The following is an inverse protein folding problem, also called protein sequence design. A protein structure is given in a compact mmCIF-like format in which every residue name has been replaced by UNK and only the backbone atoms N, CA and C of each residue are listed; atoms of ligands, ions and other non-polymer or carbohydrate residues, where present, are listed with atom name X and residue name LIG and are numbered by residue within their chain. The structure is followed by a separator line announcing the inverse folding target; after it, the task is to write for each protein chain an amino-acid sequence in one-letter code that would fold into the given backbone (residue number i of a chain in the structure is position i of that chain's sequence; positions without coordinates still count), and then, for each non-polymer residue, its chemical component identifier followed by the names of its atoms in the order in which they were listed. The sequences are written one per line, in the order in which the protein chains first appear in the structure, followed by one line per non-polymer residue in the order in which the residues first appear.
data_IF_764509357594
#
_entry.id   IF_764509357594
#
_cell.length_a   1.000
_cell.length_b   1.000
_cell.length_c   1.000
_cell.angle_alpha   90.00
_cell.angle_beta   90.00
_cell.angle_gamma   90.00
#
_symmetry.space_group_name_H-M   'P 1'
#
loop_
_entity.id
_entity.type
_entity.pdbx_description
1 polymer ?
#
# COMPACT_ATOMS: atom_id res chain seq x y z
N UNK A 1 -30.43 11.59 -2.49
CA UNK A 1 -29.02 12.08 -2.40
C UNK A 1 -29.07 13.23 -3.15
N UNK A 2 -29.84 13.89 -4.00
CA UNK A 2 -29.27 15.27 -3.97
C UNK A 2 -28.19 15.85 -3.21
N UNK A 3 -28.66 16.27 -2.07
CA UNK A 3 -27.39 16.96 -0.82
C UNK A 3 -26.48 16.20 -1.01
N UNK A 4 -26.12 14.82 -1.06
CA UNK A 4 -25.04 14.37 -1.22
C UNK A 4 -24.31 14.71 -2.38
N UNK A 5 -25.02 14.83 -3.77
CA UNK A 5 -24.34 15.26 -4.99
C UNK A 5 -23.59 16.82 -4.75
N UNK A 6 -24.47 17.41 -4.07
CA UNK A 6 -23.67 18.57 -3.90
C UNK A 6 -22.37 18.47 -2.78
N UNK A 7 -22.71 17.97 -1.80
CA UNK A 7 -21.51 17.82 -1.05
C UNK A 7 -20.35 17.15 -1.47
N UNK A 8 -20.42 15.97 -2.16
CA UNK A 8 -19.38 15.71 -3.23
C UNK A 8 -18.58 16.30 -4.22
N UNK A 9 -19.43 17.64 -4.78
CA UNK A 9 -19.15 18.08 -5.56
C UNK A 9 -18.17 19.08 -5.22
N UNK A 10 -18.49 19.66 -4.05
CA UNK A 10 -18.06 20.62 -2.85
C UNK A 10 -16.90 20.24 -2.29
N UNK A 11 -16.81 18.74 -2.03
CA UNK A 11 -15.49 17.90 -1.71
C UNK A 11 -14.50 18.25 -2.87
N UNK A 12 -14.61 17.50 -3.93
CA UNK A 12 -14.07 17.33 -5.14
C UNK A 12 -13.29 19.09 -5.34
N UNK A 13 -14.27 20.02 -5.47
CA UNK A 13 -13.71 21.38 -5.86
C UNK A 13 -12.58 21.66 -4.78
N UNK A 14 -12.54 21.50 -3.55
CA UNK A 14 -12.02 21.59 -2.03
C UNK A 14 -10.56 20.69 -2.33
N UNK A 15 -10.71 19.26 -2.72
CA UNK A 15 -9.93 18.74 -2.70
C UNK A 15 -8.50 19.14 -3.92
N UNK A 16 -9.37 20.06 -5.32
CA UNK A 16 -8.47 20.25 -6.17
C UNK A 16 -8.03 21.95 -5.80
N UNK A 17 -7.89 22.36 -4.52
CA UNK A 17 -7.70 23.36 -4.18
C UNK A 17 -6.73 23.68 -3.00
N UNK A 18 -5.53 24.76 -3.27
CA UNK A 18 -4.41 24.65 -2.54
C UNK A 18 -4.24 25.78 -1.58
N UNK A 19 -5.68 26.56 -1.28
CA UNK A 19 -5.89 27.36 -0.15
C UNK A 19 -5.71 26.96 0.93
N UNK A 20 -5.30 27.40 2.42
CA UNK A 20 -4.90 27.42 3.62
C UNK A 20 -6.27 27.99 3.91
N UNK A 21 -7.39 28.55 3.82
CA UNK A 21 -8.48 29.00 3.84
C UNK A 21 -9.74 27.78 3.58
N UNK A 22 -9.17 27.49 2.26
CA UNK A 22 -10.30 26.11 1.96
C UNK A 22 -10.07 24.83 2.86
N UNK A 23 -8.99 24.39 3.69
CA UNK A 23 -9.13 23.27 4.17
C UNK A 23 -9.99 22.91 5.21
N UNK A 24 -10.38 24.49 5.93
CA UNK A 24 -10.83 24.06 7.04
C UNK A 24 -12.58 23.78 6.25
N UNK A 25 -13.19 24.43 5.26
CA UNK A 25 -13.86 23.71 4.50
C UNK A 25 -13.84 22.51 4.04
N UNK A 26 -12.89 21.77 3.65
CA UNK A 26 -12.49 20.58 3.52
C UNK A 26 -12.80 19.46 4.65
N UNK A 27 -12.33 20.39 6.02
CA UNK A 27 -12.75 19.26 7.08
C UNK A 27 -13.99 19.70 7.35
N UNK A 28 -14.81 20.12 7.23
CA UNK A 28 -16.15 20.26 7.56
C UNK A 28 -17.00 19.57 6.63
N UNK A 29 -16.61 19.24 5.93
CA UNK A 29 -17.43 18.93 4.09
C UNK A 29 -17.19 17.60 4.58
N UNK A 30 -15.86 17.04 5.07
CA UNK A 30 -15.48 15.67 5.18
C UNK A 30 -16.02 15.29 6.57
N UNK A 31 -16.00 15.88 7.57
CA UNK A 31 -16.84 15.57 8.69
C UNK A 31 -18.30 15.14 8.76
N UNK A 32 -18.98 16.17 7.69
CA UNK A 32 -20.58 15.69 7.10
C UNK A 32 -20.49 14.51 6.43
N UNK A 33 -19.49 14.40 5.65
CA UNK A 33 -19.77 12.94 4.52
C UNK A 33 -19.63 11.97 5.38
N UNK A 34 -18.41 11.94 6.71
CA UNK A 34 -18.20 10.50 7.41
C UNK A 34 -19.54 10.72 8.34
N UNK A 35 -20.14 11.36 9.10
CA UNK A 35 -21.40 11.09 10.00
C UNK A 35 -22.38 10.50 9.13
N UNK A 36 -22.65 11.41 8.00
CA UNK A 36 -23.64 10.53 6.92
C UNK A 36 -23.91 8.97 6.47
N UNK A 37 -22.42 8.60 6.20
CA UNK A 37 -21.49 7.18 5.43
C UNK A 37 -21.68 6.31 6.90
N UNK A 38 -21.44 6.94 7.75
CA UNK A 38 -21.44 6.27 9.15
C UNK A 38 -22.94 5.83 9.98
N UNK A 39 -23.58 6.72 10.05
CA UNK A 39 -25.07 6.50 10.44
C UNK A 39 -26.16 5.85 9.41
N UNK A 40 -26.15 6.21 7.53
CA UNK A 40 -26.90 5.61 6.62
C UNK A 40 -25.84 4.71 5.68
N UNK A 41 -26.40 3.43 5.95
CA UNK A 41 -25.49 2.46 4.93
C UNK A 41 -26.07 2.65 3.84
N UNK A 42 -27.04 3.06 3.53
CA UNK A 42 -27.51 3.70 1.70
C UNK A 42 -26.79 4.76 1.27
N UNK A 43 -26.68 6.15 2.18
CA UNK A 43 -25.53 7.07 1.96
C UNK A 43 -24.19 6.82 1.95
N UNK A 44 -23.78 5.71 2.71
CA UNK A 44 -22.20 5.26 2.50
C UNK A 44 -22.33 4.71 1.34
N UNK A 45 -23.14 3.90 0.88
CA UNK A 45 -23.02 2.95 -0.15
C UNK A 45 -23.02 3.86 -1.54
N UNK A 46 -23.67 4.71 -1.45
CA UNK A 46 -23.92 5.91 -2.84
C UNK A 46 -22.62 6.61 -2.85
N UNK A 47 -22.07 7.04 -1.65
CA UNK A 47 -21.13 8.24 -1.30
C UNK A 47 -20.06 6.91 -2.17
N UNK A 48 -19.72 5.90 -1.34
CA UNK A 48 -18.63 4.71 -2.07
C UNK A 48 -18.65 4.66 -3.75
N UNK A 49 -20.13 4.11 -4.24
CA UNK A 49 -20.02 4.71 -5.63
C UNK A 49 -19.56 5.53 -6.85
N UNK A 50 -19.46 6.44 -6.07
CA UNK A 50 -18.91 8.10 -6.37
C UNK A 50 -17.72 8.40 -6.51
N UNK A 51 -16.92 8.12 -4.98
CA UNK A 51 -15.98 8.23 -4.70
C UNK A 51 -14.91 7.20 -5.14
N UNK A 52 -15.35 5.91 -4.38
CA UNK A 52 -14.17 4.54 -4.70
C UNK A 52 -15.19 3.51 -5.32
N UNK A 53 -15.92 3.97 -6.98
CA UNK A 53 -16.32 2.82 -7.40
C UNK A 53 -15.50 0.94 -7.08
N UNK A 54 -16.25 0.43 -8.11
CA UNK A 54 -15.66 -1.15 -8.39
C UNK A 54 -14.33 -0.78 -9.42
N UNK A 55 -13.37 -1.68 -8.96
CA UNK A 55 -12.19 -1.44 -9.50
C UNK A 55 -11.65 -1.85 -10.96
N UNK A 56 -11.12 -1.44 -12.02
CA UNK A 56 -11.21 -1.80 -13.40
C UNK A 56 -9.72 -1.88 -12.98
N UNK A 57 -8.98 -2.96 -14.21
CA UNK A 57 -7.67 -3.27 -14.52
C UNK A 57 -6.96 -2.04 -15.09
N UNK A 58 -7.88 -1.06 -15.24
CA UNK A 58 -7.29 0.45 -16.08
C UNK A 58 -6.78 1.28 -14.76
N UNK A 59 -7.34 0.80 -13.77
CA UNK A 59 -7.47 1.68 -12.58
C UNK A 59 -6.27 1.42 -11.62
N UNK A 60 -5.49 0.40 -11.85
CA UNK A 60 -4.30 -0.48 -11.38
C UNK A 60 -2.93 0.11 -12.31
N UNK A 61 -3.28 0.98 -13.64
CA UNK A 61 -1.82 0.92 -14.11
C UNK A 61 -0.82 2.17 -13.61
N UNK A 62 -1.47 3.02 -12.48
CA UNK A 62 -1.20 3.65 -12.23
C UNK A 62 -1.33 3.88 -10.31
N UNK A 63 -0.34 4.24 -9.88
CA UNK A 63 -0.02 5.01 -8.75
C UNK A 63 -1.45 5.52 -7.60
N UNK A 64 -2.39 4.22 -6.66
CA UNK A 64 -3.61 4.98 -6.44
C UNK A 64 -3.91 6.44 -5.68
N UNK A 65 -2.39 7.22 -5.66
CA UNK A 65 -2.07 8.34 -5.14
C UNK A 65 -2.04 9.70 -6.51
N UNK A 66 -2.09 9.28 -7.37
CA UNK A 66 -1.85 9.50 -8.88
C UNK A 66 -2.63 9.41 -9.83
N UNK A 67 -3.69 10.51 -10.13
CA UNK A 67 -4.59 10.65 -11.04
C UNK A 67 -5.50 11.96 -10.63
N UNK A 68 -6.81 12.54 -11.21
CA UNK A 68 -7.45 13.22 -10.85
C UNK A 68 -9.00 12.78 -10.35
N UNK A 69 -9.52 11.82 -10.81
CA UNK A 69 -10.18 11.00 -9.53
C UNK A 69 -10.41 11.59 -8.13
N UNK A 70 -11.55 11.51 -7.68
CA UNK A 70 -11.67 11.90 -6.08
C UNK A 70 -11.12 11.06 -5.00
N UNK A 71 -11.20 9.57 -5.07
CA UNK A 71 -10.13 8.83 -4.87
C UNK A 71 -8.88 9.28 -5.22
N UNK A 72 -8.07 9.14 -6.02
CA UNK A 72 -6.66 9.67 -5.95
C UNK A 72 -6.50 11.01 -5.04
N UNK A 73 -7.10 11.97 -5.33
CA UNK A 73 -6.76 13.86 -4.26
C UNK A 73 -6.93 13.19 -2.94
N UNK A 74 -7.93 12.30 -2.21
CA UNK A 74 -8.66 12.03 -0.90
C UNK A 74 -6.98 11.26 -0.52
N UNK A 75 -6.42 10.10 -1.20
CA UNK A 75 -5.34 9.39 -1.08
C UNK A 75 -3.96 10.62 -1.13
N UNK A 76 -4.11 11.41 -1.34
CA UNK A 76 -2.68 12.38 -1.75
C UNK A 76 -3.17 13.33 -0.65
N UNK A 77 -4.18 13.90 -0.20
CA UNK A 77 -4.51 14.20 0.95
C UNK A 77 -3.89 13.55 2.66
N UNK A 78 -4.29 12.02 2.36
CA UNK A 78 -4.05 11.39 3.06
C UNK A 78 -2.52 10.91 3.59
N UNK A 79 -1.97 11.33 2.38
CA UNK A 79 -0.42 11.15 2.86
C UNK A 79 0.02 12.30 3.07
N UNK A 80 -0.18 13.51 2.99
CA UNK A 80 -0.22 14.53 3.09
C UNK A 80 0.64 15.17 4.66
N UNK A 81 1.44 15.98 4.78
CA UNK A 81 1.32 16.49 6.19
C UNK A 81 0.41 17.32 6.74
N UNK A 82 -0.27 17.51 6.25
CA UNK A 82 -1.61 18.16 6.92
C UNK A 82 -2.44 17.74 7.70
N UNK A 83 -2.94 18.34 9.24
CA UNK A 83 -3.79 17.66 9.99
C UNK A 83 -4.98 17.34 9.30
N UNK A 84 -4.83 17.71 8.77
CA UNK A 84 -6.85 16.63 7.76
C UNK A 84 -6.61 15.13 6.97
N UNK A 85 -5.34 14.46 6.91
CA UNK A 85 -4.70 13.62 6.75
C UNK A 85 -5.66 12.30 7.40
N UNK A 86 -5.72 12.46 8.30
CA UNK A 86 -6.36 11.40 9.53
C UNK A 86 -7.89 11.57 8.89
N UNK A 87 -8.41 12.41 8.91
CA UNK A 87 -10.09 12.64 8.31
C UNK A 87 -10.22 12.35 6.71
N UNK A 88 -9.11 12.04 6.19
CA UNK A 88 -9.44 11.63 4.61
C UNK A 88 -9.56 9.96 4.69
N UNK A 89 -8.01 9.69 5.66
CA UNK A 89 -7.97 7.95 5.88
C UNK A 89 -9.16 7.88 6.84
N UNK A 90 -9.82 8.52 7.68
CA UNK A 90 -10.87 7.89 8.27
C UNK A 90 -12.18 7.72 7.31
N UNK A 91 -12.65 8.69 6.56
CA UNK A 91 -13.51 8.63 5.51
C UNK A 91 -13.25 7.74 4.60
N UNK A 92 -12.41 7.11 3.87
CA UNK A 92 -12.00 6.44 3.39
C UNK A 92 -12.18 5.60 4.20
N UNK A 93 -11.59 4.96 5.11
CA UNK A 93 -12.07 3.25 5.63
C UNK A 93 -13.63 3.21 6.19
N UNK A 94 -14.46 4.15 6.62
CA UNK A 94 -16.31 4.31 6.50
C UNK A 94 -16.36 3.19 5.28
N UNK A 95 -15.77 4.30 3.88
CA UNK A 95 -16.44 3.73 2.67
C UNK A 95 -16.42 2.60 2.35
N UNK A 96 -15.07 2.10 3.09
CA UNK A 96 -14.48 0.77 3.00
C UNK A 96 -15.07 -0.47 3.95
N UNK A 97 -15.81 -0.23 4.75
CA UNK A 97 -16.82 -0.99 5.72
C UNK A 97 -15.75 -1.49 6.87
N UNK A 98 -14.79 -0.40 7.18
CA UNK A 98 -14.00 -0.63 8.59
C UNK A 98 -13.19 -2.04 7.66
N UNK A 99 -13.33 -2.44 6.48
CA UNK A 99 -12.25 -3.54 5.87
C UNK A 99 -10.59 -2.97 5.86
N UNK A 100 -10.10 -3.72 6.10
CA UNK A 100 -8.26 -3.50 6.24
C UNK A 100 -7.99 -4.00 4.74
N UNK A 101 -8.84 -5.15 4.34
CA UNK A 101 -8.33 -5.59 3.39
C UNK A 101 -8.90 -4.74 2.13
N UNK A 102 -9.98 -3.94 2.14
CA UNK A 102 -10.77 -3.03 0.56
C UNK A 102 -9.90 -2.19 0.96
N UNK A 103 -9.44 -1.47 2.27
CA UNK A 103 -9.11 -0.24 2.17
C UNK A 103 -7.64 -0.34 1.65
N UNK A 104 -6.73 -1.65 1.88
CA UNK A 104 -5.71 -2.01 1.17
C UNK A 104 -5.75 -1.83 -0.60
N UNK A 105 -6.69 -2.68 -1.00
CA UNK A 105 -7.09 -3.10 -2.19
C UNK A 105 -6.89 -1.02 -2.51
N UNK A 106 -8.30 -0.38 -2.25
CA UNK A 106 -7.72 0.88 -3.12
C UNK A 106 -7.00 2.23 -2.37
N UNK A 107 -6.14 1.97 -1.15
CA UNK A 107 -5.10 3.01 -1.31
C UNK A 107 -3.48 2.31 -1.89
N UNK A 108 -3.35 1.13 -1.75
CA UNK A 108 -2.05 0.34 -1.81
C UNK A 108 -1.55 -0.15 -0.19
N UNK A 109 -1.09 -0.88 0.27
CA UNK A 109 -0.66 -0.96 1.65
C UNK A 109 0.28 0.42 2.15
N UNK A 110 1.32 1.00 1.48
CA UNK A 110 2.06 1.87 1.77
C UNK A 110 1.47 3.30 2.06
N UNK A 111 0.63 3.55 1.27
CA UNK A 111 0.01 4.75 1.57
C UNK A 111 -1.41 4.39 2.71
N UNK A 112 -1.69 3.67 3.07
CA UNK A 112 -2.70 3.37 4.01
C UNK A 112 -2.10 2.43 5.28
N UNK A 113 -0.48 2.00 5.72
CA UNK A 113 0.28 1.97 6.45
C UNK A 113 0.34 3.01 7.76
N UNK A 114 0.71 3.80 7.98
CA UNK A 114 0.94 4.91 8.73
C UNK A 114 -1.17 5.15 9.37
N UNK A 115 -2.12 4.74 8.92
CA UNK A 115 -3.01 5.13 9.40
C UNK A 115 -3.58 3.56 9.72
N UNK A 116 -3.21 2.52 9.19
CA UNK A 116 -3.48 1.51 10.15
C UNK A 116 -2.73 1.23 11.69
N UNK A 117 -1.70 1.76 11.47
CA UNK A 117 -0.25 1.94 12.64
C UNK A 117 -1.21 2.89 13.97
N UNK A 118 -1.39 4.06 13.66
CA UNK A 118 -2.67 4.68 14.56
C UNK A 118 -3.94 3.87 15.40
N UNK A 119 -4.23 2.88 13.90
CA UNK A 119 -5.97 2.29 14.64
C UNK A 119 -5.29 0.98 15.33
N UNK A 120 -4.09 0.36 15.42
CA UNK A 120 -3.22 -0.47 15.94
C UNK A 120 -4.17 -1.92 14.96
N UNK A 121 -4.54 -1.66 13.81
CA UNK A 121 -5.32 -2.40 13.00
C UNK A 121 -3.60 -2.99 11.80
N UNK A 122 -2.65 -3.26 12.23
CA UNK A 122 -1.64 -3.99 11.64
C UNK A 122 -1.50 -5.19 11.59
N UNK A 123 -1.97 -5.65 13.21
CA UNK A 123 -2.25 -7.36 13.25
C UNK A 123 -3.45 -8.09 11.63
N UNK A 124 -4.18 -6.94 11.22
CA UNK A 124 -5.41 -7.79 10.34
C UNK A 124 -5.28 -7.78 9.03
N UNK A 125 -3.59 -6.96 8.88
CA UNK A 125 -3.41 -7.20 7.33
C UNK A 125 -3.28 -8.61 6.74
N UNK A 126 -2.89 -9.88 8.11
CA UNK A 126 -2.71 -10.99 7.75
C UNK A 126 -4.10 -11.78 7.49
N UNK A 127 -5.67 -10.97 7.72
CA UNK A 127 -6.62 -11.98 8.28
C UNK A 127 -7.35 -12.38 6.55
N UNK A 128 -7.76 -13.66 6.92
CA UNK A 128 -8.12 -13.78 5.61
C UNK A 128 -9.27 -13.27 4.94
N UNK A 129 -9.25 -13.17 3.80
CA UNK A 129 -10.53 -11.87 3.05
C UNK A 129 -11.80 -12.68 3.29
N UNK A 130 -12.57 -11.60 3.97
CA UNK A 130 -14.28 -11.85 3.97
C UNK A 130 -15.16 -12.31 2.77
N UNK A 131 -15.82 -13.05 2.52
CA UNK A 131 -16.72 -13.25 1.09
C UNK A 131 -17.28 -12.27 1.20
N UNK A 132 -17.81 -11.14 2.25
CA UNK A 132 -18.60 -9.78 2.12
C UNK A 132 -17.69 -8.64 1.34
N UNK A 133 -16.40 -8.99 1.66
CA UNK A 133 -15.26 -7.88 1.20
C UNK A 133 -14.88 -7.87 -0.64
N UNK A 134 -15.04 -8.91 -1.08
CA UNK A 134 -15.03 -8.70 -2.58
C UNK A 134 -16.09 -8.83 -3.72
N UNK A 135 -17.34 -8.82 -3.28
CA UNK A 135 -18.32 -9.05 -3.87
C UNK A 135 -19.10 -7.41 -4.39
N UNK A 136 -18.62 -6.87 -3.65
CA UNK A 136 -19.23 -5.33 -4.15
C UNK A 136 -17.94 -4.76 -5.11
N UNK A 137 -16.74 -4.69 -4.50
CA UNK A 137 -15.66 -3.74 -5.08
C UNK A 137 -14.82 -4.44 -6.43
N UNK A 138 -15.10 -5.72 -6.84
CA UNK A 138 -14.19 -6.26 -7.96
C UNK A 138 -14.99 -6.19 -9.49
N UNK A 139 -14.82 -5.96 -10.51
CA UNK A 139 -15.23 -6.00 -11.86
C UNK A 139 -14.31 -7.50 -12.15
N UNK A 140 -15.17 -8.52 -13.26
CA UNK A 140 -13.97 -9.45 -13.85
C UNK A 140 -12.93 -9.41 -14.86
N UNK A 141 -12.37 -7.77 -15.33
CA UNK A 141 -11.28 -7.13 -15.75
C UNK A 141 -10.31 -7.03 -14.72
N UNK A 142 -10.98 -6.41 -13.57
CA UNK A 142 -10.02 -6.47 -12.04
C UNK A 142 -9.50 -7.81 -11.86
N UNK A 143 -9.94 -8.84 -11.81
CA UNK A 143 -9.75 -10.40 -11.34
C UNK A 143 -8.52 -10.73 -12.47
N UNK A 144 -8.39 -10.59 -13.30
CA UNK A 144 -7.91 -10.72 -14.65
C UNK A 144 -5.98 -10.65 -14.13
N UNK A 145 -6.02 -9.36 -13.59
CA UNK A 145 -4.67 -8.79 -13.12
C UNK A 145 -4.50 -8.51 -11.58
N UNK A 146 -5.58 -9.06 -10.74
CA UNK A 146 -4.96 -8.87 -9.60
C UNK A 146 -3.86 -9.56 -8.74
N UNK A 147 -3.29 -10.85 -10.00
CA UNK A 147 -2.34 -11.32 -8.79
C UNK A 147 -0.56 -10.68 -9.58
N UNK A 148 -0.75 -9.37 -10.16
CA UNK A 148 -0.21 -8.65 -10.70
C UNK A 148 0.20 -7.47 -10.27
N UNK A 149 -0.68 -7.14 -8.94
CA UNK A 149 -0.68 -6.06 -8.40
C UNK A 149 0.22 -6.25 -7.22
N UNK A 150 1.04 -5.24 -7.08
CA UNK A 150 2.02 -4.70 -6.21
C UNK A 150 1.09 -4.69 -4.82
N UNK A 151 1.47 -5.20 -4.07
CA UNK A 151 0.11 -5.08 -3.04
C UNK A 151 0.63 -3.84 -1.77
N UNK A 152 1.74 -3.45 -1.91
CA UNK A 152 2.59 -2.22 -0.93
C UNK A 152 2.23 -1.40 -1.86
N UNK A 153 2.42 -0.94 -3.47
CA UNK A 153 2.15 -0.05 -4.07
C UNK A 153 0.83 0.42 -4.26
N UNK A 154 -0.57 -0.92 -4.65
CA UNK A 154 -1.60 -1.16 -5.08
C UNK A 154 -1.83 -0.65 -6.79
N UNK A 155 -0.26 -0.77 -7.30
CA UNK A 155 -0.94 -0.41 -8.81
C UNK A 155 0.45 -1.78 -9.38
N UNK A 156 0.35 -2.03 -10.69
CA UNK A 156 0.91 -3.12 -11.45
C UNK A 156 2.03 -1.86 -11.78
N UNK A 157 3.81 -2.35 -11.30
CA UNK A 157 4.42 -1.92 -11.83
C UNK A 157 4.78 -2.16 -13.21
N UNK A 158 5.27 -1.03 -14.35
CA UNK A 158 5.62 -1.58 -15.29
C UNK A 158 7.21 -2.05 -15.28
N UNK A 159 7.38 -3.00 -16.06
CA UNK A 159 8.43 -3.69 -16.30
C UNK A 159 9.47 -2.66 -16.29
N UNK A 160 10.09 -3.07 -15.23
CA UNK A 160 11.92 -2.40 -15.72
C UNK A 160 13.49 -3.36 -15.94
N UNK A 161 13.82 -3.07 -16.54
CA UNK A 161 14.92 -3.90 -16.97
C UNK A 161 15.79 -4.28 -15.75
N UNK A 162 16.50 -5.34 -15.42
CA UNK A 162 17.53 -4.96 -14.01
C UNK A 162 18.92 -4.32 -14.35
N UNK A 163 19.25 -3.30 -13.73
CA UNK A 163 20.20 -2.59 -14.10
C UNK A 163 21.24 -3.35 -14.00
N UNK A 164 21.25 -4.79 -13.77
CA UNK A 164 22.02 -5.51 -13.82
C UNK A 164 22.33 -6.29 -15.33
N UNK A 165 21.20 -6.26 -16.49
CA UNK A 165 21.30 -6.77 -17.29
C UNK A 165 22.16 -6.28 -18.60
N UNK A 166 22.73 -4.65 -18.32
CA UNK A 166 23.96 -3.55 -18.94
C UNK A 166 24.95 -4.38 -18.37
N UNK A 167 25.78 -4.86 -17.58
CA UNK A 167 26.74 -5.30 -16.77
C UNK A 167 27.64 -6.79 -17.13
N UNK A 168 28.79 -7.06 -17.61
CA UNK A 168 29.57 -8.38 -17.91
C UNK A 168 29.12 -8.89 -16.36
N UNK A 169 29.53 -10.57 -16.11
CA UNK A 169 29.73 -11.12 -15.21
C UNK A 169 30.87 -10.36 -14.34
N UNK A 170 32.18 -9.97 -14.54
CA UNK A 170 32.74 -9.93 -13.98
C UNK A 170 32.85 -8.65 -13.50
N UNK A 171 31.91 -7.27 -14.01
CA UNK A 171 31.43 -6.22 -13.51
C UNK A 171 30.44 -6.59 -12.16
N UNK A 172 29.28 -7.44 -12.73
CA UNK A 172 28.55 -8.24 -11.48
C UNK A 172 29.22 -8.35 -10.51
N UNK A 173 30.26 -9.43 -10.46
CA UNK A 173 31.28 -9.11 -9.01
C UNK A 173 32.42 -8.34 -8.54
N UNK A 174 32.48 -7.48 -9.13
CA UNK A 174 33.22 -6.20 -8.76
C UNK A 174 31.94 -5.59 -7.87
N UNK A 175 31.15 -5.00 -8.39
CA UNK A 175 30.13 -4.49 -7.29
C UNK A 175 29.47 -5.18 -6.94
N UNK A 176 29.46 -6.68 -6.52
CA UNK A 176 28.98 -7.20 -5.72
C UNK A 176 30.01 -7.33 -4.49
N UNK A 177 31.51 -7.66 -4.62
CA UNK A 177 32.53 -7.24 -3.50
C UNK A 177 32.69 -5.93 -3.21
N UNK A 178 32.32 -4.94 -3.73
CA UNK A 178 32.15 -3.18 -3.49
C UNK A 178 30.97 -3.17 -2.63
N UNK A 179 29.83 -3.55 -2.62
CA UNK A 179 28.63 -4.14 -1.63
C UNK A 179 29.25 -4.80 -0.38
N UNK A 180 30.01 -5.79 0.11
CA UNK A 180 30.18 -6.57 0.98
C UNK A 180 31.27 -5.99 1.73
N UNK A 181 32.23 -4.92 0.67
CA UNK A 181 33.35 -3.87 1.41
C UNK A 181 31.96 -2.97 2.03
N UNK A 182 31.43 -2.18 1.64
CA UNK A 182 30.64 -1.67 2.05
C UNK A 182 30.26 -1.64 3.66
N UNK A 183 29.24 -2.64 3.36
CA UNK A 183 28.32 -3.34 4.65
C UNK A 183 30.06 -3.93 5.83
N UNK A 184 30.61 -4.67 5.05
CA UNK A 184 32.00 -4.48 6.66
C UNK A 184 32.83 -3.40 6.94
N UNK A 185 32.47 -2.20 6.33
CA UNK A 185 33.05 -1.34 6.78
C UNK A 185 32.16 -0.79 8.05
N UNK A 186 30.81 -0.81 7.83
CA UNK A 186 29.44 -0.37 8.19
C UNK A 186 29.24 -1.08 10.17
N UNK A 187 29.91 -2.48 9.59
CA UNK A 187 29.89 -3.25 10.56
C UNK A 187 31.26 -2.91 11.79
N UNK A 188 32.25 -2.86 10.87
CA UNK A 188 33.61 -2.62 11.91
C UNK A 188 33.29 -1.50 12.38
N UNK A 189 32.56 -0.05 11.91
CA UNK A 189 32.26 0.59 12.46
C UNK A 189 31.24 0.72 13.64
N UNK A 190 30.83 -0.11 13.63
CA UNK A 190 29.67 -0.43 14.43
C UNK A 190 28.34 0.11 14.25
N UNK A 191 28.11 0.37 13.35
CA UNK A 191 27.02 1.55 12.67
C UNK A 191 25.70 0.55 12.56
N UNK A 192 26.03 -0.46 11.81
CA UNK A 192 24.90 -1.39 11.68
C UNK A 192 25.54 -2.80 12.05
N UNK A 193 24.54 -4.05 12.90
CA UNK A 193 24.69 -4.82 13.21
C UNK A 193 23.84 -5.59 13.06
N UNK A 194 24.31 -6.41 11.64
CA UNK A 194 22.90 -7.61 10.88
C UNK A 194 22.69 -8.70 11.54
N UNK A 195 21.51 -9.48 11.65
CA UNK A 195 21.10 -10.27 12.48
C UNK A 195 20.87 -11.35 11.85
N UNK A 196 21.33 -12.45 11.99
CA UNK A 196 20.19 -14.13 11.86
C UNK A 196 19.51 -14.48 13.01
N UNK A 197 18.69 -15.00 12.76
CA UNK A 197 17.48 -15.92 13.38
C UNK A 197 18.58 -17.35 13.47
N UNK A 198 18.70 -17.76 14.86
CA UNK A 198 19.07 -19.41 15.30
C UNK A 198 18.00 -20.06 14.78
N UNK A 199 18.60 -21.77 15.38
CA UNK A 199 17.78 -22.77 15.52
C UNK A 199 16.92 -22.35 16.42
N UNK A 200 16.84 -21.79 17.33
CA UNK A 200 15.83 -21.28 18.52
C UNK A 200 14.78 -20.83 18.20
N UNK A 201 14.79 -19.40 16.92
CA UNK A 201 14.05 -18.55 16.84
C UNK A 201 14.60 -17.30 16.85
N UNK A 202 15.37 -16.89 18.09
CA UNK A 202 16.08 -15.93 18.81
C UNK A 202 17.26 -15.41 17.28
N UNK A 203 17.24 -14.19 17.45
CA UNK A 203 18.02 -13.10 16.76
C UNK A 203 19.55 -12.97 17.36
N UNK A 204 20.44 -13.67 16.64
CA UNK A 204 22.47 -13.17 17.49
C UNK A 204 22.41 -12.25 15.95
N UNK A 205 23.47 -11.64 15.79
CA UNK A 205 24.40 -10.72 15.36
C UNK A 205 25.01 -11.81 14.36
N UNK A 206 25.01 -11.38 13.33
CA UNK A 206 26.19 -12.45 12.46
C UNK A 206 27.74 -11.70 12.42
N UNK A 207 28.39 -12.24 12.76
CA UNK A 207 29.71 -11.79 12.67
C UNK A 207 30.86 -11.43 11.38
N UNK A 208 29.95 -12.24 10.24
CA UNK A 208 30.48 -11.79 8.81
C UNK A 208 29.20 -11.76 7.78
N UNK A 209 29.74 -11.03 6.93
CA UNK A 209 28.37 -10.63 6.04
C UNK A 209 28.11 -11.84 5.04
N UNK A 210 28.67 -12.67 5.19
CA UNK A 210 28.59 -13.72 3.99
C UNK A 210 27.49 -15.01 4.73
N UNK A 211 27.67 -14.68 5.82
CA UNK A 211 27.04 -15.67 6.75
C UNK A 211 25.07 -15.56 6.19
N UNK A 212 24.44 -14.19 6.24
CA UNK A 212 23.54 -13.88 5.54
C UNK A 212 23.23 -14.48 3.78
N UNK A 213 24.34 -14.65 3.08
CA UNK A 213 24.04 -15.24 2.15
C UNK A 213 23.74 -16.90 2.01
N UNK A 214 24.38 -17.28 3.02
CA UNK A 214 24.25 -19.05 3.26
C UNK A 214 23.41 -19.83 3.58
N UNK A 215 21.97 -19.00 4.49
CA UNK A 215 20.73 -18.69 4.65
C UNK A 215 19.95 -18.98 2.95
N UNK A 216 20.32 -18.21 2.33
CA UNK A 216 18.79 -18.26 0.59
C UNK A 216 19.27 -19.47 0.24
N UNK A 217 20.58 -20.01 -0.16
CA UNK A 217 21.08 -21.01 -0.61
C UNK A 217 19.75 -22.48 -0.24
N UNK A 218 19.95 -22.72 0.74
CA UNK A 218 18.92 -23.06 1.57
C UNK A 218 17.50 -23.20 1.24
N UNK A 219 16.93 -22.22 1.43
CA UNK A 219 15.39 -21.91 1.14
C UNK A 219 15.59 -22.00 -0.81
N UNK A 220 16.21 -21.91 -1.02
CA UNK A 220 16.05 -22.06 -2.70
C UNK A 220 15.52 -23.52 -3.12
N UNK A 221 16.49 -24.31 -2.75
CA UNK A 221 16.39 -25.43 -3.09
C UNK A 221 15.36 -26.61 -2.43
N UNK A 222 14.38 -25.71 -1.66
CA UNK A 222 13.13 -26.38 -1.22
C UNK A 222 12.09 -25.77 -2.26
N UNK A 223 12.27 -24.54 -2.67
CA UNK A 223 11.07 -23.96 -3.23
C UNK A 223 11.34 -24.55 -4.97
N UNK A 224 12.42 -25.33 -5.32
CA UNK A 224 12.42 -25.76 -6.53
C UNK A 224 12.25 -27.04 -6.61
N UNK A 225 11.99 -27.34 -5.38
CA UNK A 225 11.54 -29.11 -4.95
C UNK A 225 10.34 -29.47 -4.94
N UNK A 226 9.68 -28.50 -4.97
CA UNK A 226 7.86 -28.59 -4.34
C UNK A 226 7.25 -28.09 -5.98
N UNK A 227 8.41 -28.40 -6.68
CA UNK A 227 7.38 -27.64 -8.56
C UNK A 227 7.67 -29.08 -9.47
N UNK A 228 7.71 -30.14 -9.04
CA UNK A 228 7.97 -31.65 -9.91
C UNK A 228 7.06 -32.50 -9.74
N UNK A 229 6.18 -31.92 -8.20
CA UNK A 229 4.93 -33.26 -8.36
C UNK A 229 3.41 -32.20 -7.89
N UNK A 230 3.00 -31.98 -9.19
CA UNK A 230 1.49 -32.02 -9.39
C UNK A 230 1.54 -31.66 -11.18
#
# INVERSE_FOLDING_TARGET
MQILDVLLSDLDKYLSSADSDIQSSLSSCLTVLINFCTECAEARRYVRLKVMPPLHAEDVQQRPDVGEKVRNKLIKVMIGKIHISQLAAHFLFILCKRSVSRFNKYCGFGNAAGLLVNYGLLGEINRPKSVDDSEDSETEDYKDVEERINPVTGYIEPFKESPLEKMTDEQKEYEAMKLVNAMKNLMDQGVISPAKTDESGKLRPVEHILELVEGQAKNKTVVDSESDDN
#
